data_IF_446542429117
#
_entry.id   IF_446542429117
#
_cell.length_a   1.000
_cell.length_b   1.000
_cell.length_c   1.000
_cell.angle_alpha   90.00
_cell.angle_beta   90.00
_cell.angle_gamma   90.00
#
_symmetry.space_group_name_H-M   'P 1'
#
loop_
_entity.id
_entity.type
_entity.pdbx_description
1 polymer ?
#
# COMPACT_ATOMS: atom_id res chain seq x y z
N UNK A 1 1.68 1.66 -8.01
CA UNK A 1 3.38 1.75 -7.61
C UNK A 1 4.26 1.55 -8.45
N UNK A 2 4.56 2.64 -9.10
CA UNK A 2 5.67 2.31 -9.49
C UNK A 2 7.52 2.33 -9.20
N UNK A 3 7.32 1.23 -8.30
CA UNK A 3 8.37 1.17 -7.89
C UNK A 3 9.80 0.47 -9.02
N UNK A 4 11.03 0.92 -8.62
CA UNK A 4 12.00 0.48 -9.45
C UNK A 4 12.69 -1.23 -8.55
N UNK A 5 11.61 -1.99 -9.14
CA UNK A 5 11.90 -3.41 -8.57
C UNK A 5 13.49 -3.99 -9.34
N UNK A 6 14.21 -3.62 -10.86
CA UNK A 6 15.39 -4.27 -10.74
C UNK A 6 16.40 -3.14 -10.49
N UNK A 7 16.08 -2.17 -9.59
CA UNK A 7 17.29 -2.01 -8.32
C UNK A 7 17.33 -1.28 -7.31
N UNK A 8 15.92 -2.29 -6.79
CA UNK A 8 16.16 -3.13 -5.30
C UNK A 8 16.63 -4.19 -5.70
N UNK A 9 16.38 -5.32 -6.26
CA UNK A 9 16.86 -6.52 -6.70
C UNK A 9 18.53 -5.87 -6.76
N UNK A 10 19.03 -5.12 -8.29
CA UNK A 10 20.75 -5.05 -7.71
C UNK A 10 21.31 -4.61 -6.59
N UNK A 11 20.48 -3.89 -5.47
CA UNK A 11 20.91 -3.46 -4.36
C UNK A 11 21.25 -4.58 -3.51
N UNK A 12 20.30 -5.32 -3.37
CA UNK A 12 20.06 -6.51 -2.62
C UNK A 12 21.02 -7.93 -3.18
N UNK A 13 21.34 -7.74 -3.90
CA UNK A 13 22.36 -8.71 -4.52
C UNK A 13 23.56 -8.01 -3.74
N UNK A 14 24.29 -6.56 -4.11
CA UNK A 14 25.32 -5.42 -3.28
C UNK A 14 25.39 -5.88 -2.26
N UNK A 15 24.02 -5.90 -1.04
CA UNK A 15 24.17 -6.03 0.18
C UNK A 15 24.84 -7.19 0.99
N UNK A 16 25.53 -7.01 1.83
CA UNK A 16 25.89 -8.19 2.79
C UNK A 16 24.93 -8.35 3.54
N UNK A 17 23.80 -7.46 4.17
CA UNK A 17 23.01 -7.43 5.48
C UNK A 17 21.38 -7.72 4.60
N UNK A 18 21.01 -8.68 5.23
CA UNK A 18 19.01 -8.45 5.22
C UNK A 18 18.93 -7.48 4.27
N UNK A 19 18.03 -6.81 3.15
CA UNK A 19 17.88 -5.51 3.19
C UNK A 19 15.91 -4.99 3.00
N UNK A 20 15.70 -3.83 3.69
CA UNK A 20 13.98 -3.32 3.42
C UNK A 20 14.06 -2.16 2.43
N UNK A 21 13.20 -2.48 1.58
CA UNK A 21 13.00 -0.81 0.66
C UNK A 21 11.82 -0.06 1.44
N UNK A 22 12.56 1.22 1.26
CA UNK A 22 12.13 2.18 2.37
C UNK A 22 11.90 3.36 1.57
N UNK A 23 10.35 4.15 1.70
CA UNK A 23 10.63 5.43 0.92
C UNK A 23 9.87 6.62 2.11
N UNK A 24 10.31 7.90 1.83
CA UNK A 24 10.05 9.04 2.95
C UNK A 24 8.80 9.62 2.61
N UNK A 25 7.89 9.68 3.97
CA UNK A 25 6.43 10.44 3.91
C UNK A 25 6.70 11.07 4.65
N UNK A 26 5.59 12.31 4.45
CA UNK A 26 5.75 13.26 5.18
C UNK A 26 4.69 12.74 6.97
N UNK A 27 3.90 11.60 6.57
CA UNK A 27 3.82 11.50 7.92
C UNK A 27 3.52 9.84 8.15
N UNK A 28 4.49 9.13 8.78
CA UNK A 28 4.83 7.66 8.72
C UNK A 28 4.49 6.79 9.85
N UNK A 29 3.37 7.75 10.93
CA UNK A 29 2.70 7.29 12.15
C UNK A 29 1.77 5.80 11.48
N UNK A 30 1.45 5.80 10.78
CA UNK A 30 0.59 4.37 9.87
C UNK A 30 1.55 3.26 10.12
N UNK A 31 2.76 3.26 9.93
CA UNK A 31 3.93 2.55 8.82
C UNK A 31 4.90 2.23 9.93
N UNK A 32 5.80 1.00 9.25
CA UNK A 32 6.84 0.79 10.22
C UNK A 32 7.83 1.28 9.69
N UNK A 33 8.07 2.09 10.72
CA UNK A 33 9.26 3.10 10.49
C UNK A 33 10.51 2.91 10.70
N UNK A 34 11.92 3.30 9.88
CA UNK A 34 12.96 2.77 10.13
C UNK A 34 13.84 4.03 10.15
N UNK A 35 14.58 4.29 11.71
CA UNK A 35 15.43 4.73 12.05
C UNK A 35 16.63 4.48 10.96
N UNK A 36 17.03 5.43 10.33
CA UNK A 36 18.52 5.11 9.87
C UNK A 36 19.74 5.45 9.70
N UNK A 37 20.83 5.05 10.17
CA UNK A 37 22.26 5.39 10.44
C UNK A 37 23.12 5.57 9.27
N UNK A 38 24.64 5.18 10.11
CA UNK A 38 25.46 5.50 8.46
C UNK A 38 25.04 4.42 7.58
N UNK A 39 25.70 4.47 6.11
CA UNK A 39 25.44 3.45 5.12
C UNK A 39 24.34 2.31 5.15
N UNK A 40 23.19 3.36 5.21
CA UNK A 40 21.96 2.98 4.85
C UNK A 40 21.64 1.60 5.95
N UNK A 41 22.32 1.26 7.57
CA UNK A 41 21.53 0.37 8.34
C UNK A 41 20.70 0.99 8.90
N UNK A 42 19.97 0.00 9.02
CA UNK A 42 18.51 0.36 9.92
C UNK A 42 18.98 -0.12 10.99
N UNK A 43 19.41 1.12 12.38
CA UNK A 43 19.51 0.95 13.75
C UNK A 43 18.45 0.77 14.57
N UNK A 44 16.86 1.18 14.14
CA UNK A 44 15.44 0.72 14.71
C UNK A 44 14.58 0.60 14.00
N UNK A 45 13.85 -0.39 13.85
CA UNK A 45 12.46 -0.69 13.08
C UNK A 45 11.32 0.00 14.44
N UNK A 46 10.20 0.41 13.97
CA UNK A 46 9.64 0.78 14.87
C UNK A 46 8.21 0.34 14.02
N UNK A 47 7.43 -0.63 14.08
CA UNK A 47 5.79 -0.76 14.06
C UNK A 47 4.58 0.38 14.27
N UNK A 48 4.12 1.20 13.81
CA UNK A 48 3.34 2.31 14.16
C UNK A 48 3.67 3.03 15.33
N UNK A 49 4.74 3.79 15.36
CA UNK A 49 4.75 4.65 16.37
C UNK A 49 4.00 5.62 16.54
N UNK A 50 3.69 5.90 17.71
CA UNK A 50 2.93 7.43 17.84
C UNK A 50 3.46 9.14 17.86
N UNK A 51 4.75 8.91 17.02
CA UNK A 51 4.80 10.06 17.02
C UNK A 51 5.63 10.13 15.67
N UNK A 52 6.74 11.32 15.06
CA UNK A 52 7.56 11.21 13.97
C UNK A 52 8.91 11.23 14.87
N UNK A 53 9.22 10.68 15.98
CA UNK A 53 10.40 10.82 16.60
C UNK A 53 11.63 9.91 16.37
N UNK A 54 10.86 8.67 15.44
CA UNK A 54 11.96 7.83 14.49
C UNK A 54 12.25 8.02 13.24
N UNK A 55 11.86 9.52 12.69
CA UNK A 55 12.07 10.11 11.51
C UNK A 55 10.61 9.82 10.47
N UNK A 56 11.21 9.96 8.93
CA UNK A 56 10.09 9.45 7.83
C UNK A 56 10.16 8.72 6.45
N UNK A 57 11.41 7.37 7.00
CA UNK A 57 11.29 6.29 6.19
C UNK A 57 10.53 5.52 6.78
N UNK A 58 9.80 4.83 6.12
CA UNK A 58 8.44 4.06 5.73
C UNK A 58 9.56 2.49 5.43
N UNK A 59 8.59 1.48 5.80
CA UNK A 59 8.80 0.41 5.31
C UNK A 59 7.65 -0.44 4.37
N UNK A 60 8.29 -0.16 2.75
CA UNK A 60 7.35 -0.74 1.62
C UNK A 60 6.58 -1.99 1.54
N UNK A 61 7.04 -2.52 2.41
CA UNK A 61 6.80 -4.16 2.54
C UNK A 61 7.95 -4.90 1.31
N UNK A 62 8.61 -4.62 0.72
CA UNK A 62 9.69 -4.61 0.29
C UNK A 62 10.91 -5.39 0.54
N UNK A 63 11.28 -6.55 0.67
CA UNK A 63 12.30 -7.53 1.59
C UNK A 63 13.06 -8.53 0.58
N UNK A 64 13.64 -8.25 1.22
CA UNK A 64 15.20 -9.37 0.72
C UNK A 64 15.80 -9.79 2.01
N UNK A 65 15.75 -10.88 2.51
CA UNK A 65 15.79 -11.60 3.69
C UNK A 65 17.15 -12.26 3.45
N UNK A 66 18.42 -12.62 4.11
CA UNK A 66 19.40 -13.71 3.91
C UNK A 66 18.52 -14.61 5.11
N UNK A 67 18.83 -16.15 4.35
CA UNK A 67 18.11 -16.54 5.43
C UNK A 67 19.16 -17.42 6.51
N UNK A 68 20.21 -17.28 6.88
CA UNK A 68 21.11 -17.30 8.08
C UNK A 68 20.80 -16.62 8.88
N UNK A 69 20.17 -14.40 8.46
CA UNK A 69 19.68 -13.29 9.38
C UNK A 69 18.65 -14.00 10.09
N UNK A 70 17.94 -14.78 9.32
CA UNK A 70 16.52 -15.17 9.88
C UNK A 70 16.24 -16.17 10.93
N UNK A 71 17.56 -17.16 10.60
CA UNK A 71 17.74 -18.38 11.35
C UNK A 71 18.51 -17.98 12.58
N UNK A 72 19.38 -17.00 12.82
CA UNK A 72 19.73 -16.52 13.75
C UNK A 72 18.74 -15.91 14.99
N UNK A 73 17.77 -14.88 14.31
CA UNK A 73 16.79 -14.26 14.93
C UNK A 73 16.05 -15.02 15.57
N UNK A 74 15.92 -16.36 14.91
CA UNK A 74 14.16 -17.54 15.47
C UNK A 74 14.64 -18.07 16.89
N UNK A 75 15.87 -18.02 16.84
CA UNK A 75 16.20 -18.94 17.81
C UNK A 75 15.67 -18.67 18.93
N UNK A 76 15.41 -17.48 19.46
CA UNK A 76 14.92 -16.16 20.57
C UNK A 76 13.45 -15.77 20.19
N UNK A 77 12.76 -16.36 19.46
CA UNK A 77 11.45 -16.52 19.01
C UNK A 77 10.27 -16.91 19.00
N UNK A 78 9.32 -16.99 20.12
CA UNK A 78 8.18 -18.29 19.84
C UNK A 78 7.20 -17.96 18.64
N UNK A 79 6.38 -18.86 18.01
CA UNK A 79 5.96 -18.88 16.93
C UNK A 79 4.32 -18.80 17.29
N UNK A 80 3.43 -18.22 16.99
CA UNK A 80 3.45 -17.45 16.02
C UNK A 80 4.23 -15.89 16.06
N UNK A 81 4.98 -15.65 15.04
CA UNK A 81 5.99 -14.29 15.50
C UNK A 81 5.34 -13.24 14.16
N UNK A 82 5.58 -11.82 14.50
CA UNK A 82 5.95 -11.00 13.24
C UNK A 82 7.08 -10.24 12.70
N UNK A 83 7.13 -10.15 11.90
CA UNK A 83 7.99 -9.82 11.28
C UNK A 83 8.40 -8.43 11.58
N UNK A 84 7.33 -7.42 11.69
CA UNK A 84 7.55 -5.85 12.01
C UNK A 84 7.15 -5.79 13.03
N UNK A 85 7.04 -6.35 14.02
CA UNK A 85 7.04 -6.45 15.54
C UNK A 85 7.75 -6.78 16.45
N UNK A 86 8.19 -7.97 15.77
CA UNK A 86 9.30 -9.17 16.84
C UNK A 86 10.52 -9.31 15.76
N UNK A 87 10.94 -9.61 14.50
CA UNK A 87 11.86 -9.99 13.38
C UNK A 87 12.85 -8.91 13.54
N UNK A 88 12.21 -7.95 12.58
CA UNK A 88 13.01 -6.59 12.10
C UNK A 88 13.49 -5.47 13.31
N UNK A 89 12.79 -5.09 14.45
CA UNK A 89 13.19 -4.71 15.56
C UNK A 89 14.70 -5.53 16.20
N UNK A 90 14.36 -6.62 16.36
CA UNK A 90 15.82 -7.89 16.69
C UNK A 90 17.09 -7.65 15.52
N UNK A 91 16.51 -7.65 14.25
CA UNK A 91 17.30 -7.74 13.48
C UNK A 91 18.75 -6.09 13.55
N UNK A 92 17.29 -4.87 13.44
CA UNK A 92 18.16 -4.16 13.40
C UNK A 92 19.40 -3.48 14.87
N UNK A 93 18.35 -4.11 15.97
CA UNK A 93 19.86 -4.23 17.38
C UNK A 93 20.81 -5.45 16.64
N UNK A 94 20.73 -6.04 16.01
CA UNK A 94 21.98 -7.14 16.18
C UNK A 94 22.87 -6.41 14.55
N UNK A 95 22.79 -5.34 14.09
CA UNK A 95 23.14 -5.19 12.82
C UNK A 95 23.35 -5.63 11.48
N UNK A 96 22.33 -6.53 11.21
CA UNK A 96 21.94 -7.61 10.39
C UNK A 96 20.62 -6.87 8.99
N UNK A 97 20.06 -5.33 9.24
CA UNK A 97 19.38 -4.37 8.36
C UNK A 97 19.73 -3.86 7.99
N UNK A 98 20.11 -3.50 6.67
CA UNK A 98 19.63 -2.61 6.01
C UNK A 98 18.72 -1.52 5.42
N UNK A 99 19.14 -0.86 4.81
CA UNK A 99 17.74 -0.27 3.86
C UNK A 99 17.79 0.47 2.09
N UNK A 100 17.12 0.33 1.46
CA UNK A 100 17.39 1.09 0.46
C UNK A 100 16.10 1.94 -0.37
N UNK A 101 16.57 3.47 -0.06
CA UNK A 101 15.55 4.13 -0.35
C UNK A 101 14.74 4.35 -2.09
N UNK A 102 14.30 3.72 -2.17
CA UNK A 102 13.37 3.73 -3.20
C UNK A 102 12.23 5.09 -3.85
N UNK A 103 12.82 5.04 -4.80
CA UNK A 103 12.21 6.66 -5.66
C UNK A 103 11.01 6.58 -6.26
N UNK A 104 10.56 7.53 -7.15
CA UNK A 104 8.89 7.62 -7.06
C UNK A 104 7.87 7.89 -6.24
N UNK A 105 6.84 7.57 -7.09
CA UNK A 105 5.63 7.57 -6.71
C UNK A 105 5.24 6.84 -5.92
N UNK A 106 4.55 6.63 -4.76
CA UNK A 106 3.82 5.73 -3.84
C UNK A 106 2.78 6.01 -3.70
N UNK A 107 1.18 5.12 -3.79
CA UNK A 107 -0.08 4.96 -3.41
C UNK A 107 -0.28 3.84 -2.56
N UNK A 108 -0.24 4.33 -1.24
CA UNK A 108 -1.14 3.10 -0.10
C UNK A 108 -2.52 2.73 -0.58
N UNK A 109 -2.49 1.61 -1.09
CA UNK A 109 -4.59 1.83 -1.25
C UNK A 109 -4.66 0.71 -0.22
N UNK A 110 -5.17 1.42 0.98
CA UNK A 110 -5.88 0.48 2.24
C UNK A 110 -6.10 1.23 2.60
N UNK A 111 -7.21 1.92 1.91
CA UNK A 111 -8.44 2.37 2.09
C UNK A 111 -9.85 3.15 0.79
N UNK A 112 -10.82 3.44 1.28
CA UNK A 112 -11.62 3.47 -0.09
C UNK A 112 -11.49 5.03 -0.87
N UNK A 113 -10.64 5.69 0.02
CA UNK A 113 -10.76 6.85 -0.64
C UNK A 113 -9.37 6.62 -1.88
N UNK A 114 -8.08 5.88 -0.92
CA UNK A 114 -6.90 6.02 -1.74
C UNK A 114 -7.32 4.80 -2.61
N UNK A 115 -7.53 4.33 -3.11
CA UNK A 115 -8.30 3.36 -4.16
C UNK A 115 -8.94 4.06 -5.03
N UNK A 116 -10.36 4.80 -4.82
CA UNK A 116 -10.73 5.59 -5.54
C UNK A 116 -9.48 6.82 -6.54
N UNK A 117 -8.93 7.31 -5.37
CA UNK A 117 -7.76 8.56 -5.97
C UNK A 117 -6.14 7.59 -6.88
N UNK A 118 -6.06 6.27 -7.01
CA UNK A 118 -5.12 5.35 -7.57
C UNK A 118 -5.85 5.07 -8.77
N UNK A 119 -7.11 4.84 -9.12
CA UNK A 119 -7.55 4.76 -10.40
C UNK A 119 -8.11 6.15 -11.01
N UNK A 120 -8.41 7.72 -10.38
CA UNK A 120 -8.56 8.25 -11.34
C UNK A 120 -7.39 8.94 -11.65
N UNK A 121 -7.33 9.36 -12.85
CA UNK A 121 -6.52 10.53 -13.55
C UNK A 121 -6.82 11.71 -13.55
N UNK A 122 -5.52 12.41 -13.28
CA UNK A 122 -5.37 13.66 -12.73
C UNK A 122 -6.37 14.52 -13.82
N UNK A 123 -7.25 14.86 -13.45
CA UNK A 123 -8.54 16.19 -14.63
C UNK A 123 -9.46 15.26 -14.87
N UNK A 124 -9.60 13.64 -14.38
CA UNK A 124 -10.98 13.13 -14.57
C UNK A 124 -11.49 13.20 -13.02
N UNK A 125 -13.32 13.00 -13.02
CA UNK A 125 -13.80 12.82 -12.14
C UNK A 125 -14.11 11.66 -11.66
N UNK A 126 -14.04 10.66 -12.58
CA UNK A 126 -14.17 9.28 -12.10
C UNK A 126 -13.49 8.43 -12.94
N UNK A 127 -13.37 6.99 -12.83
CA UNK A 127 -12.72 5.61 -13.36
C UNK A 127 -13.65 5.19 -13.85
N UNK A 128 -14.38 4.60 -15.27
CA UNK A 128 -14.68 3.78 -15.35
C UNK A 128 -14.00 2.56 -16.78
N UNK A 129 -14.70 1.45 -15.58
CA UNK A 129 -13.74 0.00 -16.69
C UNK A 129 -14.33 0.32 -18.08
N UNK A 130 -13.16 0.05 -19.22
CA UNK A 130 -13.75 0.08 -20.81
C UNK A 130 -14.60 -1.78 -20.95
N UNK A 131 -14.59 -2.20 -19.70
CA UNK A 131 -14.88 -3.61 -20.02
C UNK A 131 -16.16 -3.67 -20.01
N UNK A 132 -17.05 -3.66 -21.05
CA UNK A 132 -18.49 -3.95 -20.77
C UNK A 132 -19.41 -3.25 -19.33
N UNK A 133 -19.12 -1.69 -19.83
CA UNK A 133 -20.34 -1.14 -18.82
C UNK A 133 -21.27 -0.28 -19.34
N UNK A 134 -22.46 -0.79 -18.66
CA UNK A 134 -23.30 0.16 -19.33
C UNK A 134 -23.90 1.12 -18.40
N UNK A 135 -23.53 2.51 -18.73
CA UNK A 135 -24.42 3.45 -17.88
C UNK A 135 -25.57 4.50 -18.18
N UNK A 136 -26.58 5.03 -17.51
CA UNK A 136 -27.93 5.53 -18.24
C UNK A 136 -27.40 7.12 -18.31
N UNK A 137 -27.88 7.57 -19.02
CA UNK A 137 -27.51 8.91 -19.46
C UNK A 137 -28.34 9.94 -18.00
N UNK A 138 -29.32 9.59 -17.62
CA UNK A 138 -29.54 10.31 -16.47
C UNK A 138 -28.58 9.66 -15.05
N UNK A 139 -28.02 9.16 -14.68
CA UNK A 139 -26.94 8.93 -13.51
C UNK A 139 -26.00 9.67 -13.81
N UNK A 140 -25.51 10.02 -12.39
CA UNK A 140 -24.60 10.98 -11.71
C UNK A 140 -23.83 10.14 -11.06
N UNK A 141 -22.48 9.99 -11.66
CA UNK A 141 -21.40 9.38 -10.90
C UNK A 141 -19.92 10.44 -11.15
N UNK A 142 -19.74 11.07 -9.44
CA UNK A 142 -18.59 11.58 -8.84
C UNK A 142 -17.53 10.65 -8.39
N UNK A 143 -16.48 11.05 -7.95
CA UNK A 143 -15.31 10.95 -7.56
C UNK A 143 -15.21 9.17 -7.44
N UNK A 144 -15.11 8.16 -8.25
CA UNK A 144 -16.31 6.80 -8.00
C UNK A 144 -15.48 5.91 -9.21
N UNK A 145 -15.31 4.87 -9.18
CA UNK A 145 -14.68 3.36 -9.92
C UNK A 145 -15.78 2.84 -9.95
N UNK A 146 -16.14 2.33 -11.67
CA UNK A 146 -16.94 1.58 -11.79
C UNK A 146 -15.99 0.02 -12.23
N UNK A 147 -16.32 -0.74 -11.65
CA UNK A 147 -15.59 -2.15 -12.23
C UNK A 147 -16.02 -2.46 -13.57
N UNK A 148 -16.02 -3.56 -14.21
CA UNK A 148 -16.20 -4.51 -15.25
C UNK A 148 -17.82 -5.23 -14.89
N UNK A 149 -18.46 -5.14 -16.51
CA UNK A 149 -19.59 -5.59 -16.33
C UNK A 149 -20.65 -5.11 -15.47
N UNK A 150 -20.73 -3.04 -15.26
CA UNK A 150 -21.53 -3.08 -14.44
C UNK A 150 -22.81 -2.49 -15.07
N UNK A 151 -24.03 -2.70 -14.88
CA UNK A 151 -25.61 -2.13 -15.16
C UNK A 151 -25.23 -0.83 -14.41
N UNK A 152 -25.59 0.20 -14.88
CA UNK A 152 -26.02 1.49 -13.82
C UNK A 152 -27.13 2.14 -14.79
N UNK A 153 -28.39 1.96 -14.04
CA UNK A 153 -29.52 2.20 -14.28
C UNK A 153 -30.39 3.32 -14.05
N UNK A 154 -31.15 3.88 -14.79
CA UNK A 154 -32.22 5.42 -14.75
C UNK A 154 -31.67 6.11 -13.09
N UNK A 155 -31.46 7.53 -13.07
CA UNK A 155 -31.42 8.11 -11.94
C UNK A 155 -30.55 7.41 -11.33
N UNK A 156 -29.73 6.79 -10.70
CA UNK A 156 -28.81 6.26 -9.90
C UNK A 156 -27.83 7.73 -9.81
N UNK A 157 -27.48 8.03 -8.38
CA UNK A 157 -26.37 9.11 -7.89
C UNK A 157 -25.15 7.68 -6.84
N UNK A 158 -24.06 8.08 -7.89
CA UNK A 158 -23.14 7.77 -7.26
C UNK A 158 -21.86 8.58 -6.47
N UNK A 159 -21.63 8.39 -5.58
CA UNK A 159 -20.25 9.67 -4.95
C UNK A 159 -19.19 8.72 -4.12
N UNK A 160 -18.13 8.96 -4.36
CA UNK A 160 -17.13 8.25 -3.52
C UNK A 160 -17.12 7.32 -3.51
N UNK A 161 -17.23 6.24 -4.55
CA UNK A 161 -17.67 4.72 -4.07
C UNK A 161 -17.00 4.08 -4.85
N UNK A 162 -16.79 2.90 -4.96
CA UNK A 162 -16.89 1.73 -5.91
C UNK A 162 -17.82 0.82 -6.11
N UNK A 163 -17.92 0.65 -7.20
CA UNK A 163 -19.07 -0.69 -7.63
C UNK A 163 -17.74 -1.80 -8.42
N UNK A 164 -18.07 -2.88 -7.38
CA UNK A 164 -18.02 -3.83 -8.36
C UNK A 164 -17.78 -4.43 -9.35
N UNK A 165 -17.56 -5.55 -9.66
CA UNK A 165 -17.26 -6.92 -11.15
C UNK A 165 -18.75 -7.15 -10.71
N UNK A 166 -19.79 -7.06 -12.23
CA UNK A 166 -21.00 -8.07 -12.71
C UNK A 166 -22.00 -6.93 -11.72
N UNK A 167 -21.87 -5.53 -11.07
CA UNK A 167 -22.89 -5.67 -9.81
C UNK A 167 -24.50 -4.59 -10.99
N UNK A 168 -25.07 -4.95 -10.98
CA UNK A 168 -26.71 -3.92 -11.49
C UNK A 168 -27.10 -2.68 -10.02
N UNK A 169 -26.78 -1.68 -10.33
CA UNK A 169 -27.40 -0.55 -9.53
C UNK A 169 -29.06 -0.05 -10.60
N UNK A 170 -29.59 -0.34 -9.56
CA UNK A 170 -30.67 -0.53 -10.02
C UNK A 170 -31.79 1.22 -10.02
N UNK A 171 -32.25 1.67 -10.74
CA UNK A 171 -33.53 2.74 -11.25
C UNK A 171 -33.23 3.54 -9.62
N UNK A 172 -32.70 5.13 -9.30
CA UNK A 172 -33.10 5.98 -8.22
C UNK A 172 -32.79 5.81 -7.20
N UNK A 173 -31.52 4.64 -7.23
CA UNK A 173 -30.56 4.42 -6.14
C UNK A 173 -29.44 5.39 -5.78
N UNK A 174 -29.03 5.59 -4.98
CA UNK A 174 -28.18 6.75 -4.24
C UNK A 174 -27.15 6.26 -3.42
N UNK A 175 -25.59 6.09 -3.78
CA UNK A 175 -24.67 5.40 -3.30
C UNK A 175 -23.64 6.13 -2.53
N UNK A 176 -23.61 6.27 -1.57
CA UNK A 176 -22.19 7.68 -1.26
C UNK A 176 -21.47 6.91 -0.22
N UNK A 177 -20.05 6.77 0.14
CA UNK A 177 -18.95 6.22 0.85
C UNK A 177 -18.84 4.90 0.52
N UNK A 178 -19.51 4.13 -0.43
CA UNK A 178 -19.57 2.35 -0.16
C UNK A 178 -19.12 1.75 -1.09
N UNK A 179 -18.81 0.52 -0.42
CA UNK A 179 -17.96 -0.41 -1.72
C UNK A 179 -19.08 -1.59 -2.24
N UNK A 180 -19.89 -0.89 -2.99
CA UNK A 180 -20.85 -2.37 -3.76
C UNK A 180 -20.15 -3.48 -4.08
N UNK A 181 -20.44 -4.42 -3.46
CA UNK A 181 -19.99 -6.00 -3.75
C UNK A 181 -21.33 -6.79 -3.81
N UNK A 182 -21.18 -7.41 -5.20
CA UNK A 182 -22.15 -8.34 -5.93
C UNK A 182 -22.23 -9.47 -4.95
N UNK A 183 -23.83 -9.06 -4.69
CA UNK A 183 -24.74 -9.68 -3.67
C UNK A 183 -25.38 -11.45 -4.62
#
# INVERSE_FOLDING_TARGET
MNVDFPNFISASSLCTNSLIGSYEVEDPTRFGVLEVGQDDKVVQFVEKPKDKSYGNKISLGLYHLYRKDILEIRKNLEIPCSFERQVFPRMSKAGLLSTYTVNGEMLDVGTLESYISAHIVKGEDNWISPNNVEISKSAIIKNSVILDNCIIEDNVSITNSIISNNSIIRNGTIINEEIIRKS
#
